data_IF_949175520476
#
_entry.id   IF_949175520476
#
_cell.length_a   1.000
_cell.length_b   1.000
_cell.length_c   1.000
_cell.angle_alpha   90.00
_cell.angle_beta   90.00
_cell.angle_gamma   90.00
#
_symmetry.space_group_name_H-M   'P 1'
#
loop_
_entity.id
_entity.type
_entity.pdbx_description
1 polymer ?
#
# COMPACT_ATOMS: atom_id res chain seq x y z
N UNK A 1 14.77 -2.45 -39.68
CA UNK A 1 13.64 -2.41 -39.08
C UNK A 1 12.43 -3.32 -38.92
N UNK A 2 11.75 -3.87 -37.42
CA UNK A 2 11.36 -4.70 -37.16
C UNK A 2 9.78 -4.34 -36.79
N UNK A 3 8.94 -4.82 -37.02
CA UNK A 3 7.41 -3.98 -36.93
C UNK A 3 6.84 -5.23 -36.07
N UNK A 4 7.18 -5.64 -35.19
CA UNK A 4 6.03 -6.17 -33.93
C UNK A 4 4.97 -6.16 -33.80
N UNK A 5 4.03 -6.95 -34.65
CA UNK A 5 2.29 -6.55 -33.92
C UNK A 5 2.16 -7.50 -33.15
N UNK A 6 1.61 -7.56 -31.69
CA UNK A 6 0.75 -8.49 -30.73
C UNK A 6 -0.76 -8.35 -31.11
N UNK A 7 -0.80 -9.65 -31.42
CA UNK A 7 -2.00 -10.18 -31.66
C UNK A 7 -2.52 -10.11 -30.09
N UNK A 8 -3.43 -9.00 -29.88
CA UNK A 8 -4.55 -9.47 -28.37
C UNK A 8 -5.63 -10.62 -28.82
N UNK A 9 -5.44 -12.09 -28.67
CA UNK A 9 -6.07 -13.32 -28.99
C UNK A 9 -7.60 -13.32 -27.81
N UNK A 10 -8.81 -12.46 -27.72
CA UNK A 10 -10.17 -12.54 -27.43
C UNK A 10 -10.29 -13.76 -27.22
N UNK A 11 -10.76 -14.67 -26.08
CA UNK A 11 -11.47 -15.93 -25.81
C UNK A 11 -12.48 -15.41 -25.32
N UNK A 12 -13.59 -15.31 -25.95
CA UNK A 12 -15.03 -15.59 -26.32
C UNK A 12 -15.23 -16.64 -26.72
N UNK A 13 -15.31 -18.00 -25.82
CA UNK A 13 -15.46 -19.17 -26.32
C UNK A 13 -15.24 -20.54 -25.80
N UNK A 14 -16.04 -20.52 -24.33
CA UNK A 14 -16.14 -22.28 -24.13
C UNK A 14 -17.35 -22.02 -23.66
N UNK A 15 -18.79 -23.11 -24.47
CA UNK A 15 -19.76 -23.55 -24.33
C UNK A 15 -20.10 -24.52 -23.44
N UNK A 16 -21.01 -24.44 -22.48
CA UNK A 16 -21.76 -25.63 -22.21
C UNK A 16 -21.10 -26.75 -21.86
N UNK A 17 -21.85 -27.71 -20.50
CA UNK A 17 -22.24 -28.88 -19.64
C UNK A 17 -21.11 -29.59 -19.37
N UNK A 18 -21.09 -29.82 -17.86
CA UNK A 18 -20.88 -30.92 -17.29
C UNK A 18 -21.41 -30.56 -16.11
N UNK A 19 -23.14 -31.18 -15.86
CA UNK A 19 -23.89 -31.18 -14.57
C UNK A 19 -22.96 -32.70 -13.93
N UNK A 20 -22.80 -32.49 -12.80
CA UNK A 20 -22.34 -33.41 -11.72
C UNK A 20 -20.95 -33.52 -10.99
N UNK A 21 -21.17 -33.92 -9.84
CA UNK A 21 -19.96 -34.31 -8.98
C UNK A 21 -18.90 -33.05 -8.45
N UNK A 22 -19.19 -32.80 -6.99
CA UNK A 22 -18.57 -32.23 -6.15
C UNK A 22 -17.21 -33.00 -6.01
N UNK A 23 -16.39 -31.87 -6.48
CA UNK A 23 -14.74 -32.46 -6.20
C UNK A 23 -13.99 -31.24 -6.05
N UNK A 24 -13.39 -31.00 -4.97
CA UNK A 24 -12.49 -29.96 -4.45
C UNK A 24 -11.67 -29.60 -5.49
N UNK A 25 -11.57 -28.37 -6.57
CA UNK A 25 -10.72 -27.96 -6.91
C UNK A 25 -10.50 -26.22 -6.64
N UNK A 26 -10.00 -26.03 -5.67
CA UNK A 26 -9.91 -24.59 -5.21
C UNK A 26 -7.99 -24.30 -5.15
N UNK A 27 -7.61 -24.94 -6.31
CA UNK A 27 -5.68 -25.14 -6.37
C UNK A 27 -5.64 -25.14 -8.10
N UNK A 28 -6.41 -23.94 -8.83
CA UNK A 28 -6.18 -23.76 -10.26
C UNK A 28 -6.11 -22.26 -11.07
N UNK A 29 -6.32 -21.03 -9.63
CA UNK A 29 -6.38 -19.81 -10.23
C UNK A 29 -5.52 -19.10 -9.42
N UNK A 30 -4.51 -18.55 -9.33
CA UNK A 30 -3.90 -17.72 -9.15
C UNK A 30 -3.87 -16.18 -9.23
N UNK A 31 -5.15 -15.61 -8.67
CA UNK A 31 -5.99 -14.78 -8.93
C UNK A 31 -6.64 -14.78 -7.70
N UNK A 32 -5.86 -14.42 -6.44
CA UNK A 32 -6.39 -13.91 -5.26
C UNK A 32 -7.41 -12.54 -5.58
N UNK A 33 -8.69 -12.66 -6.13
CA UNK A 33 -9.26 -12.16 -6.23
C UNK A 33 -10.08 -11.00 -4.71
N UNK A 34 -9.88 -10.02 -4.65
CA UNK A 34 -10.84 -9.15 -3.49
C UNK A 34 -11.88 -9.54 -3.51
N UNK A 35 -12.03 -10.69 -2.60
CA UNK A 35 -13.55 -11.34 -2.51
C UNK A 35 -13.46 -11.31 -1.09
N UNK A 36 -14.44 -10.08 -0.48
CA UNK A 36 -14.90 -9.99 1.24
C UNK A 36 -15.56 -10.66 0.80
N UNK A 37 -15.34 -12.04 1.83
CA UNK A 37 -16.14 -12.70 2.19
C UNK A 37 -16.84 -11.81 3.84
N UNK A 38 -17.92 -11.35 3.29
CA UNK A 38 -18.62 -10.93 5.41
C UNK A 38 -18.96 -12.31 5.83
N UNK A 39 -18.40 -12.48 6.62
CA UNK A 39 -19.27 -13.14 8.31
C UNK A 39 -18.67 -14.81 8.25
N UNK A 40 -17.58 -15.32 8.13
CA UNK A 40 -16.70 -15.41 9.33
C UNK A 40 -15.65 -15.38 9.92
N UNK A 41 -15.18 -15.15 11.42
CA UNK A 41 -13.92 -14.87 11.57
C UNK A 41 -12.94 -14.42 10.63
N UNK A 42 -12.84 -13.85 10.39
CA UNK A 42 -12.07 -12.99 9.23
C UNK A 42 -10.29 -13.38 9.23
N UNK A 43 -10.62 -14.68 8.24
CA UNK A 43 -8.82 -14.46 7.74
C UNK A 43 -8.25 -13.14 7.22
N UNK A 44 -7.75 -12.60 7.99
CA UNK A 44 -7.61 -11.38 8.11
C UNK A 44 -5.93 -11.35 7.34
N UNK A 45 -5.63 -11.19 6.06
CA UNK A 45 -4.22 -11.83 5.61
C UNK A 45 -3.61 -10.09 5.63
N UNK A 46 -2.19 -10.30 5.83
CA UNK A 46 -1.33 -8.99 6.45
C UNK A 46 -0.56 -9.18 4.92
N UNK A 47 -0.29 -8.42 4.26
CA UNK A 47 -0.16 -8.69 2.74
C UNK A 47 0.89 -7.17 2.83
N UNK A 48 1.90 -7.05 3.18
CA UNK A 48 3.02 -5.47 3.21
C UNK A 48 3.75 -6.16 1.90
N UNK A 49 4.25 -4.89 1.72
CA UNK A 49 5.62 -5.10 0.46
C UNK A 49 6.94 -4.54 1.34
N UNK A 50 7.40 -4.90 1.01
CA UNK A 50 8.76 -4.31 1.96
C UNK A 50 9.71 -4.59 0.83
N UNK A 51 10.80 -3.18 0.63
CA UNK A 51 12.30 -3.30 0.21
C UNK A 51 13.42 -2.88 1.33
N UNK A 52 14.26 -3.96 0.71
CA UNK A 52 15.52 -3.82 2.05
C UNK A 52 16.35 -3.03 1.30
N UNK A 53 17.14 -2.31 2.09
CA UNK A 53 18.75 -1.65 1.23
C UNK A 53 19.28 -1.18 2.53
N UNK A 54 20.61 -0.81 2.15
CA UNK A 54 21.60 -1.30 2.98
C UNK A 54 21.73 -0.47 4.41
N UNK A 55 21.13 0.95 4.58
CA UNK A 55 20.88 1.37 5.58
C UNK A 55 19.67 1.75 6.26
N UNK A 56 18.20 1.48 5.76
CA UNK A 56 16.84 1.07 5.81
C UNK A 56 16.58 0.59 5.38
N UNK A 57 15.31 -0.38 6.05
CA UNK A 57 14.00 -0.75 5.34
C UNK A 57 12.98 -0.30 5.15
N UNK A 58 12.10 0.03 4.09
CA UNK A 58 10.69 0.35 3.72
C UNK A 58 9.79 -0.44 3.61
N UNK A 59 8.48 -0.66 4.37
CA UNK A 59 7.49 -1.57 3.82
C UNK A 59 6.49 -0.36 3.76
N UNK A 60 5.53 -0.70 2.80
CA UNK A 60 4.06 -0.54 2.37
C UNK A 60 2.99 -1.41 3.07
N UNK A 61 2.08 -0.96 3.65
CA UNK A 61 1.26 -1.65 3.97
C UNK A 61 -0.23 -0.60 3.95
N UNK A 62 -0.78 -1.87 3.46
CA UNK A 62 -2.32 -1.09 2.97
C UNK A 62 -3.31 -1.00 4.47
N UNK A 63 -4.23 0.11 4.93
CA UNK A 63 -4.95 0.65 5.89
C UNK A 63 -6.28 0.21 5.61
N UNK A 64 -7.24 -1.00 5.56
CA UNK A 64 -8.90 -0.74 5.09
C UNK A 64 -9.92 0.59 5.14
N UNK A 65 -10.56 1.32 4.94
CA UNK A 65 -11.26 1.90 4.89
C UNK A 65 -12.01 1.20 6.09
N UNK A 66 -13.27 2.15 7.33
CA UNK A 66 -13.99 1.90 8.44
C UNK A 66 -14.86 2.05 7.89
N UNK A 67 -16.38 1.54 8.14
CA UNK A 67 -17.01 1.85 7.80
C UNK A 67 -18.22 1.61 9.16
N UNK A 68 -19.33 2.34 9.39
CA UNK A 68 -20.23 2.16 10.80
C UNK A 68 -21.35 1.84 10.25
N UNK A 69 -21.71 0.66 10.79
CA UNK A 69 -22.97 -0.15 10.26
C UNK A 69 -24.11 0.87 11.58
N UNK A 70 -25.69 0.56 10.78
CA UNK A 70 -26.31 1.12 11.42
C UNK A 70 -27.57 0.47 11.23
N UNK A 71 -28.54 0.23 11.81
CA UNK A 71 -29.77 -0.79 11.61
C UNK A 71 -30.42 -1.15 10.11
N UNK A 72 -30.05 0.23 9.39
CA UNK A 72 -30.86 0.56 8.30
C UNK A 72 -30.04 0.37 6.80
N UNK A 73 -28.62 0.68 7.01
CA UNK A 73 -27.36 1.14 6.33
C UNK A 73 -25.79 1.19 6.89
N UNK A 74 -24.97 0.90 6.17
CA UNK A 74 -23.63 0.59 6.69
C UNK A 74 -23.30 2.52 5.96
N UNK A 75 -22.75 3.04 6.76
CA UNK A 75 -22.29 4.77 6.39
C UNK A 75 -20.57 4.06 6.50
N UNK A 76 -20.16 5.32 5.66
CA UNK A 76 -19.12 5.56 5.57
C UNK A 76 -18.34 6.42 6.70
N UNK A 77 -17.12 5.89 7.76
CA UNK A 77 -16.64 6.27 8.61
C UNK A 77 -15.28 7.26 8.38
N UNK A 78 -14.46 6.41 7.87
CA UNK A 78 -12.56 6.72 7.63
C UNK A 78 -12.48 6.02 6.26
N UNK A 79 -11.56 6.82 5.65
CA UNK A 79 -10.91 6.40 4.59
C UNK A 79 -9.97 5.67 4.99
N UNK A 80 -9.39 4.47 3.94
CA UNK A 80 -8.32 4.11 4.43
C UNK A 80 -7.29 4.76 4.16
N UNK A 81 -5.86 4.21 4.15
CA UNK A 81 -4.66 4.80 3.73
C UNK A 81 -3.81 3.89 3.57
N UNK A 82 -2.49 4.51 2.91
CA UNK A 82 -1.21 3.37 3.24
C UNK A 82 -0.53 3.54 4.26
N UNK A 83 0.05 2.93 5.07
CA UNK A 83 0.70 3.20 5.97
C UNK A 83 2.34 2.93 5.45
N UNK A 84 3.18 4.19 5.82
CA UNK A 84 4.72 3.45 4.88
C UNK A 84 5.36 3.46 6.70
N UNK A 85 5.98 2.00 6.75
CA UNK A 85 7.27 2.32 7.63
C UNK A 85 8.56 1.74 7.58
N UNK A 86 9.18 2.84 8.52
CA UNK A 86 10.56 2.90 8.06
C UNK A 86 11.35 2.51 8.74
N UNK A 87 12.47 1.03 9.06
CA UNK A 87 13.25 1.12 9.99
C UNK A 87 15.29 1.03 9.64
N UNK A 88 15.59 1.69 10.64
CA UNK A 88 17.15 2.06 10.17
C UNK A 88 17.88 0.30 10.29
N UNK A 89 19.23 0.18 9.93
CA UNK A 89 19.72 -1.21 9.13
C UNK A 89 20.80 -0.75 10.89
N UNK A 90 20.60 -2.01 11.41
CA UNK A 90 21.59 -2.36 12.53
C UNK A 90 22.96 -3.16 12.24
N UNK A 91 22.84 -3.56 11.00
CA UNK A 91 23.83 -4.70 10.58
C UNK A 91 23.34 -5.12 9.45
N UNK A 92 24.28 -6.25 8.74
CA UNK A 92 23.89 -6.10 7.31
C UNK A 92 22.78 -7.57 7.08
N UNK A 93 21.96 -6.77 6.46
CA UNK A 93 20.49 -7.80 6.17
C UNK A 93 19.89 -7.46 7.33
N UNK A 94 20.20 -6.70 8.39
CA UNK A 94 19.23 -6.85 9.73
C UNK A 94 19.11 -5.19 10.34
N UNK A 95 17.52 -5.21 11.03
CA UNK A 95 17.05 -3.82 10.66
C UNK A 95 16.43 -4.02 12.59
N UNK A 96 15.98 -2.80 12.81
CA UNK A 96 15.62 -2.83 13.55
C UNK A 96 14.38 -1.86 13.90
N UNK A 97 13.58 -3.15 14.26
CA UNK A 97 11.95 -2.99 14.42
C UNK A 97 11.24 -1.46 15.46
N UNK A 98 12.12 -1.60 16.60
CA UNK A 98 11.75 -1.06 17.56
C UNK A 98 11.97 0.78 16.99
N UNK A 99 13.25 0.74 17.03
CA UNK A 99 13.42 2.56 16.06
C UNK A 99 12.42 3.06 14.78
N UNK A 100 11.12 2.01 14.33
CA UNK A 100 10.59 2.15 13.30
C UNK A 100 10.18 3.67 13.40
N UNK A 101 9.96 4.13 12.52
CA UNK A 101 9.60 5.69 12.34
C UNK A 101 7.98 5.31 11.17
N UNK A 102 7.04 5.66 11.38
CA UNK A 102 5.85 5.61 10.42
C UNK A 102 5.19 7.10 10.02
N UNK A 103 4.48 7.35 8.63
CA UNK A 103 3.87 8.27 8.52
C UNK A 103 2.64 7.47 7.26
N UNK A 104 1.74 7.94 7.14
CA UNK A 104 -0.15 7.28 6.81
C UNK A 104 0.01 7.94 5.45
N UNK A 105 0.30 7.54 4.12
CA UNK A 105 -0.37 8.57 3.29
C UNK A 105 -2.13 8.28 3.00
N UNK A 106 -2.79 9.41 2.84
CA UNK A 106 -4.22 9.43 2.78
C UNK A 106 -4.45 8.81 0.90
N UNK A 107 -5.55 9.05 0.78
CA UNK A 107 -5.87 8.64 -0.76
C UNK A 107 -5.40 9.51 -1.89
N UNK A 108 -5.21 10.80 -1.32
CA UNK A 108 -5.26 11.75 -2.30
C UNK A 108 -3.74 12.00 -2.32
N UNK A 109 -2.50 11.56 -1.28
CA UNK A 109 -1.37 11.69 -1.42
C UNK A 109 -1.10 10.91 -2.12
N UNK A 110 -1.12 9.70 -2.06
CA UNK A 110 -1.26 8.22 -2.55
C UNK A 110 -1.52 8.68 -4.04
N UNK A 111 -2.67 9.61 -4.75
CA UNK A 111 -2.70 10.12 -5.65
C UNK A 111 -1.85 11.00 -6.46
N UNK A 112 -1.12 12.01 -5.06
CA UNK A 112 -0.32 12.43 -6.12
C UNK A 112 1.29 12.19 -6.52
N UNK A 113 1.20 10.56 -5.67
CA UNK A 113 2.51 10.12 -5.68
C UNK A 113 2.45 8.79 -6.87
N UNK A 114 1.49 8.30 -6.96
CA UNK A 114 1.40 7.25 -8.20
C UNK A 114 1.24 8.31 -9.70
N UNK A 115 0.90 9.76 -9.41
CA UNK A 115 0.71 10.62 -10.77
C UNK A 115 2.14 11.50 -10.88
N UNK A 116 3.38 11.23 -10.02
CA UNK A 116 4.22 12.18 -10.26
C UNK A 116 5.03 11.72 -11.26
N UNK A 117 5.10 13.04 -11.82
CA UNK A 117 6.18 12.81 -13.14
C UNK A 117 7.60 12.66 -13.32
N UNK A 118 8.29 12.13 -14.14
CA UNK A 118 9.94 11.35 -14.13
C UNK A 118 10.46 12.57 -13.71
N UNK A 119 11.14 12.56 -13.02
CA UNK A 119 12.20 13.55 -12.67
C UNK A 119 11.39 14.52 -11.79
N UNK A 120 10.73 14.70 -11.39
CA UNK A 120 9.67 14.90 -10.39
C UNK A 120 9.98 15.13 -9.24
N UNK A 121 9.85 15.76 -7.93
CA UNK A 121 9.72 15.11 -6.66
C UNK A 121 8.32 15.78 -6.32
N UNK A 122 7.95 15.32 -4.60
CA UNK A 122 7.06 15.46 -4.11
C UNK A 122 7.10 15.04 -2.34
N UNK A 123 6.38 16.18 -1.59
CA UNK A 123 6.52 16.10 -0.35
C UNK A 123 5.43 16.37 0.33
N UNK A 124 5.28 15.32 2.06
CA UNK A 124 4.05 15.43 2.13
C UNK A 124 4.36 15.36 4.36
N UNK A 125 3.41 16.56 4.66
CA UNK A 125 3.65 17.37 5.55
C UNK A 125 2.36 16.38 6.90
N UNK A 126 2.89 16.25 7.81
CA UNK A 126 1.64 15.60 8.53
C UNK A 126 1.82 16.37 10.14
N UNK A 127 1.08 16.62 11.04
CA UNK A 127 1.53 16.89 12.22
C UNK A 127 0.44 16.09 13.08
N UNK A 128 1.00 15.03 13.82
CA UNK A 128 0.21 14.15 14.31
C UNK A 128 -0.49 14.85 15.49
N UNK A 129 -0.32 16.19 15.96
CA UNK A 129 -0.64 16.86 17.08
C UNK A 129 -2.00 17.57 16.37
N UNK A 130 -1.91 17.72 15.21
CA UNK A 130 -2.63 18.91 14.60
C UNK A 130 -4.23 18.53 15.42
N UNK A 131 -4.76 19.88 15.75
CA UNK A 131 -5.87 20.01 16.75
C UNK A 131 -5.82 19.81 17.85
N UNK A 132 -4.84 19.50 18.49
CA UNK A 132 -4.86 19.46 20.05
C UNK A 132 -3.56 20.71 20.36
N UNK A 133 -3.83 20.83 21.64
CA UNK A 133 -2.63 22.08 22.67
C UNK A 133 -0.92 21.94 21.94
N UNK A 134 -0.88 20.35 21.47
CA UNK A 134 0.74 20.17 21.15
C UNK A 134 0.71 20.83 19.23
N UNK A 135 -0.17 21.18 18.57
CA UNK A 135 -0.08 21.50 17.22
C UNK A 135 0.86 22.23 17.06
N UNK A 136 1.62 21.64 16.13
CA UNK A 136 3.31 22.46 15.37
C UNK A 136 4.75 22.00 16.57
N UNK A 137 4.29 21.51 17.34
CA UNK A 137 5.52 20.43 17.87
C UNK A 137 6.15 19.78 17.87
N UNK A 138 5.17 18.38 16.68
CA UNK A 138 5.20 17.15 16.24
C UNK A 138 5.20 17.35 14.80
N UNK A 139 6.22 17.19 13.94
CA UNK A 139 6.39 17.13 12.20
C UNK A 139 6.98 16.12 11.81
N UNK A 140 6.19 15.28 10.88
CA UNK A 140 6.74 14.48 9.91
C UNK A 140 6.23 14.61 8.55
N UNK A 141 7.84 14.95 8.25
CA UNK A 141 8.04 15.26 6.54
C UNK A 141 8.51 14.06 5.64
N UNK A 142 7.41 13.33 4.90
CA UNK A 142 8.09 12.77 3.48
C UNK A 142 8.65 13.09 2.52
N UNK A 143 9.74 12.98 1.86
CA UNK A 143 10.51 13.62 0.68
C UNK A 143 10.37 12.37 -0.31
N UNK A 144 9.65 12.67 -1.39
CA UNK A 144 10.28 11.30 -2.42
C UNK A 144 10.50 12.27 -3.50
N UNK A 145 12.26 11.70 -3.88
CA UNK A 145 12.69 12.58 -4.61
C UNK A 145 13.63 11.70 -5.81
N UNK A 146 13.88 11.97 -7.11
CA UNK A 146 14.30 11.68 -7.68
C UNK A 146 15.99 11.03 -7.71
N UNK A 147 15.54 9.96 -7.68
CA UNK A 147 18.06 9.22 -7.83
C UNK A 147 18.06 8.81 -8.94
N UNK A 148 19.14 9.30 -9.50
CA UNK A 148 19.85 9.61 -11.05
C UNK A 148 18.67 9.76 -12.01
N UNK A 149 18.97 9.08 -12.79
CA UNK A 149 17.75 8.55 -13.97
C UNK A 149 16.97 7.76 -14.28
N UNK A 150 16.86 6.27 -13.26
CA UNK A 150 16.28 5.51 -13.21
C UNK A 150 15.72 5.38 -11.11
N UNK A 151 15.23 5.86 -10.55
CA UNK A 151 14.95 5.30 -9.06
C UNK A 151 14.62 7.07 -8.76
N UNK A 152 13.88 6.92 -6.97
CA UNK A 152 13.36 7.29 -6.43
C UNK A 152 13.77 7.59 -4.50
N UNK A 153 14.13 8.49 -4.26
CA UNK A 153 14.82 7.87 -2.66
C UNK A 153 13.58 8.19 -1.86
N UNK A 154 13.04 7.87 -0.79
CA UNK A 154 12.00 8.23 -0.03
C UNK A 154 12.57 8.64 1.33
N UNK A 155 12.71 9.87 1.72
CA UNK A 155 13.61 10.75 3.03
C UNK A 155 12.44 10.72 4.10
N UNK A 156 12.33 10.00 4.92
CA UNK A 156 11.30 10.82 6.54
C UNK A 156 11.90 11.03 7.38
N UNK A 157 11.64 12.29 7.09
CA UNK A 157 12.26 13.26 8.99
C UNK A 157 11.51 13.49 10.15
N UNK A 158 12.17 13.45 11.11
CA UNK A 158 11.43 13.94 12.41
C UNK A 158 11.79 14.69 12.91
N UNK A 159 11.70 16.40 13.44
CA UNK A 159 12.52 17.41 14.14
C UNK A 159 13.01 16.39 15.21
N UNK A 160 14.29 16.74 15.55
CA UNK A 160 15.20 16.11 16.57
C UNK A 160 14.40 16.09 17.45
N UNK A 161 13.81 15.64 18.59
CA UNK A 161 13.17 15.52 20.28
C UNK A 161 14.14 15.92 20.98
#
# INVERSE_FOLDING_TARGET
MMKLSYFVRSRSAVSEKVAGKVSNTSNALWTHCFTTQAGTRSNQIFADYTVFKGKAALSVYPLLPKFNESETSSKYDKKGCILLKFWPAIGERKYDWQKRQMIALSPTEVGSLISLEPGKSCEFFHDPSMKSSNAGQVRKSLSVTPLGEDGYMFNLSKPPT
#
